data_IF_170080647160
#
_entry.id   IF_170080647160
#
_cell.length_a   1.000
_cell.length_b   1.000
_cell.length_c   1.000
_cell.angle_alpha   90.00
_cell.angle_beta   90.00
_cell.angle_gamma   90.00
#
_symmetry.space_group_name_H-M   'P 1'
#
loop_
_entity.id
_entity.type
_entity.pdbx_description
1 polymer ?
#
# COMPACT_ATOMS: atom_id res chain seq x y z
N UNK A 1 33.33 7.92 -31.92
CA UNK A 1 31.95 7.38 -31.51
C UNK A 1 31.97 7.27 -30.19
N UNK A 2 31.13 7.94 -29.45
CA UNK A 2 30.90 7.13 -27.98
C UNK A 2 30.66 5.38 -28.06
N UNK A 3 31.44 4.58 -27.56
CA UNK A 3 31.19 3.47 -27.33
C UNK A 3 29.95 2.92 -26.44
N UNK A 4 29.04 2.71 -26.55
CA UNK A 4 27.88 1.78 -25.89
C UNK A 4 28.58 0.37 -24.63
N UNK A 5 28.93 1.11 -23.83
CA UNK A 5 29.18 -0.19 -22.60
C UNK A 5 27.90 -0.66 -22.03
N UNK A 6 28.03 -2.03 -22.38
CA UNK A 6 27.14 -3.12 -21.40
C UNK A 6 27.45 -3.44 -20.38
N UNK A 7 27.29 -3.06 -19.21
CA UNK A 7 27.79 -3.60 -17.77
C UNK A 7 26.99 -3.89 -17.12
N UNK A 8 27.22 -4.88 -15.40
CA UNK A 8 26.35 -5.32 -15.01
C UNK A 8 26.02 -4.18 -13.63
N UNK A 9 24.48 -4.32 -13.05
CA UNK A 9 24.00 -3.73 -12.08
C UNK A 9 24.92 -3.45 -10.99
N UNK A 10 25.70 -4.33 -11.00
CA UNK A 10 27.24 -4.27 -9.54
C UNK A 10 28.27 -3.45 -10.30
N UNK A 11 28.51 -3.65 -11.24
CA UNK A 11 29.86 -2.31 -11.86
C UNK A 11 29.04 -1.42 -12.27
N UNK A 12 27.84 -0.74 -12.25
CA UNK A 12 27.48 0.21 -12.45
C UNK A 12 27.24 1.12 -11.04
N UNK A 13 27.44 -0.27 -10.05
CA UNK A 13 26.83 0.38 -8.55
C UNK A 13 28.74 0.77 -8.15
N UNK A 14 29.11 0.02 -8.63
CA UNK A 14 30.86 0.46 -8.20
C UNK A 14 31.29 1.84 -9.07
N UNK A 15 30.70 1.93 -10.04
CA UNK A 15 31.13 3.19 -10.77
C UNK A 15 29.91 4.48 -10.33
N UNK A 16 29.31 3.89 -8.97
CA UNK A 16 28.59 5.48 -9.02
C UNK A 16 27.38 5.58 -9.66
N UNK A 17 26.89 5.08 -10.80
CA UNK A 17 26.11 5.44 -11.75
C UNK A 17 24.88 5.60 -11.50
N UNK A 18 24.49 4.73 -10.59
CA UNK A 18 23.14 4.70 -9.58
C UNK A 18 22.73 5.50 -9.18
N UNK A 19 23.68 6.25 -8.55
CA UNK A 19 23.09 7.18 -7.29
C UNK A 19 22.38 8.10 -7.95
N UNK A 20 22.33 8.78 -9.30
CA UNK A 20 21.14 9.88 -8.93
C UNK A 20 19.72 9.64 -9.88
N UNK A 21 19.71 7.76 -10.12
CA UNK A 21 18.46 7.32 -10.40
C UNK A 21 17.22 7.82 -9.51
N UNK A 22 16.36 8.45 -9.63
CA UNK A 22 15.07 8.46 -8.97
C UNK A 22 14.29 7.37 -9.04
N UNK A 23 14.13 6.30 -8.06
CA UNK A 23 13.42 5.44 -8.56
C UNK A 23 11.82 5.38 -8.16
N UNK A 24 11.03 5.44 -9.34
CA UNK A 24 9.40 4.85 -9.21
C UNK A 24 9.34 4.38 -7.71
N UNK A 25 8.75 5.45 -6.81
CA UNK A 25 7.95 5.04 -5.86
C UNK A 25 7.61 3.86 -5.24
N UNK A 26 6.50 3.35 -5.94
CA UNK A 26 5.75 2.03 -6.04
C UNK A 26 6.71 0.90 -6.49
N UNK A 27 8.09 1.23 -6.76
CA UNK A 27 9.33 0.00 -7.06
C UNK A 27 9.92 0.28 -6.12
N UNK A 28 9.79 1.24 -4.97
CA UNK A 28 10.90 1.13 -3.87
C UNK A 28 9.74 0.35 -2.78
N UNK A 29 8.47 0.36 -3.16
CA UNK A 29 7.42 -0.07 -1.66
C UNK A 29 7.05 -1.55 -1.75
N UNK A 30 6.81 -2.05 -3.60
CA UNK A 30 7.54 -3.02 -4.07
C UNK A 30 8.86 -3.91 -2.66
N UNK A 31 10.06 -3.31 -3.38
CA UNK A 31 10.92 -4.24 -2.57
C UNK A 31 10.83 -3.76 -0.93
N UNK A 32 10.46 -2.87 -0.04
CA UNK A 32 10.60 -2.92 1.21
C UNK A 32 9.61 -4.38 1.06
N UNK A 33 8.59 -4.21 0.71
CA UNK A 33 8.08 -5.68 0.58
C UNK A 33 8.01 -6.64 0.75
N UNK A 34 9.17 -6.80 -0.57
CA UNK A 34 9.62 -8.14 -0.46
C UNK A 34 10.37 -8.37 0.07
N UNK A 35 11.59 -7.30 0.41
CA UNK A 35 12.53 -7.87 1.34
C UNK A 35 12.21 -8.64 2.94
N UNK A 36 10.97 -7.54 3.26
CA UNK A 36 10.42 -7.95 4.58
C UNK A 36 9.73 -9.60 4.35
N UNK A 37 8.17 -9.74 3.41
CA UNK A 37 7.93 -10.73 2.99
C UNK A 37 8.77 -12.08 3.15
N UNK A 38 9.65 -11.96 3.11
CA UNK A 38 11.20 -13.59 2.40
C UNK A 38 11.65 -13.36 4.34
N UNK A 39 11.43 -12.31 4.70
CA UNK A 39 12.03 -12.52 6.09
C UNK A 39 10.92 -12.46 7.38
N UNK A 40 10.32 -13.65 8.07
CA UNK A 40 9.33 -12.88 9.12
C UNK A 40 9.31 -12.19 9.62
N UNK A 41 10.87 -11.13 10.55
CA UNK A 41 11.13 -10.21 10.98
C UNK A 41 12.08 -9.80 10.46
N UNK A 42 12.04 -8.37 10.55
CA UNK A 42 13.65 -7.61 10.13
C UNK A 42 13.80 -6.66 10.91
N UNK A 43 15.08 -6.08 11.12
CA UNK A 43 15.41 -5.00 12.20
C UNK A 43 15.14 -3.76 10.97
N UNK A 44 14.47 -2.64 11.28
CA UNK A 44 13.74 -1.56 11.18
C UNK A 44 15.24 -0.61 10.50
N UNK A 45 16.23 -0.76 11.43
CA UNK A 45 17.54 0.22 11.24
C UNK A 45 18.63 -0.53 10.05
N UNK A 46 18.30 -1.90 9.70
CA UNK A 46 19.16 -2.81 8.82
C UNK A 46 18.47 -2.73 7.40
N UNK A 47 16.90 -2.61 7.07
CA UNK A 47 16.36 -2.92 6.64
C UNK A 47 16.48 -2.31 5.33
N UNK A 48 17.08 -0.76 5.08
CA UNK A 48 17.63 0.13 3.98
C UNK A 48 18.37 -0.78 3.01
N UNK A 49 19.46 -0.91 4.11
CA UNK A 49 20.84 -1.45 3.61
C UNK A 49 20.52 -2.59 2.89
N UNK A 50 19.48 -3.79 3.17
CA UNK A 50 19.49 -5.06 3.09
C UNK A 50 18.63 -4.71 1.55
N UNK A 51 17.82 -3.57 1.58
CA UNK A 51 17.06 -3.44 0.17
C UNK A 51 18.01 -2.67 -1.04
N UNK A 52 19.24 -1.96 -0.40
CA UNK A 52 20.25 -1.51 -1.53
C UNK A 52 21.05 -3.15 -2.06
N UNK A 53 21.43 -3.67 -0.81
CA UNK A 53 21.95 -5.11 -1.25
C UNK A 53 21.44 -5.88 -2.84
N UNK A 54 20.48 -6.31 -2.05
CA UNK A 54 18.75 -7.33 -3.52
C UNK A 54 18.91 -6.46 -4.27
N UNK A 55 18.58 -5.07 -4.05
CA UNK A 55 18.13 -4.41 -5.09
C UNK A 55 18.53 -3.31 -5.48
N UNK A 56 18.14 -1.97 -5.49
CA UNK A 56 19.08 -1.11 -5.24
C UNK A 56 19.06 0.78 -4.71
N UNK A 57 20.45 1.29 -4.59
CA UNK A 57 19.81 2.98 -3.78
C UNK A 57 18.61 3.31 -3.34
N UNK A 58 17.91 3.49 -2.59
CA UNK A 58 17.07 4.27 -2.43
C UNK A 58 16.80 5.62 -2.30
N UNK A 59 16.27 6.81 -2.58
CA UNK A 59 16.32 7.65 -1.71
C UNK A 59 15.37 7.65 -0.68
N UNK A 60 16.42 8.41 0.74
CA UNK A 60 15.75 8.47 2.06
C UNK A 60 14.35 8.85 2.15
N UNK A 61 13.93 10.32 1.26
CA UNK A 61 12.78 10.65 1.52
C UNK A 61 11.82 9.12 1.27
N UNK A 62 11.61 9.09 -0.37
CA UNK A 62 11.14 8.32 -0.85
C UNK A 62 10.58 6.23 -0.06
N UNK A 63 12.14 6.15 0.30
CA UNK A 63 12.21 5.26 1.56
C UNK A 63 11.00 5.25 2.71
N UNK A 64 11.11 6.74 3.34
CA UNK A 64 10.67 6.77 4.14
C UNK A 64 8.86 6.60 4.47
N UNK A 65 8.77 7.35 3.19
CA UNK A 65 6.65 7.46 2.79
C UNK A 65 6.56 6.17 2.32
N UNK A 66 7.32 5.46 1.93
CA UNK A 66 6.66 4.22 1.51
C UNK A 66 6.80 3.04 2.20
N UNK A 67 7.52 3.10 3.44
CA UNK A 67 7.35 2.38 4.67
C UNK A 67 6.08 3.08 5.22
N UNK A 68 5.80 4.25 5.68
CA UNK A 68 4.69 5.04 6.06
C UNK A 68 3.35 4.33 5.48
N UNK A 69 3.78 4.86 4.42
CA UNK A 69 2.38 3.82 3.37
C UNK A 69 1.93 2.44 3.52
N UNK A 70 2.96 1.75 3.80
CA UNK A 70 2.87 0.30 4.02
C UNK A 70 2.45 -0.21 5.34
N UNK A 71 2.16 0.48 6.18
CA UNK A 71 2.26 0.72 7.96
C UNK A 71 0.91 1.00 7.90
N UNK A 72 0.38 2.39 7.23
CA UNK A 72 -0.97 2.32 6.73
C UNK A 72 -2.20 2.30 6.04
N UNK A 73 -1.77 1.32 5.00
CA UNK A 73 -2.27 -0.01 4.13
C UNK A 73 -2.38 -1.50 5.21
N UNK A 74 -1.94 -1.39 6.47
CA UNK A 74 -1.97 -2.44 7.33
C UNK A 74 -0.91 -3.74 6.71
N UNK A 75 -0.41 -3.21 5.86
CA UNK A 75 0.97 -4.30 5.35
C UNK A 75 1.91 -5.01 6.36
N UNK A 76 2.15 -3.97 7.04
CA UNK A 76 3.75 -3.89 8.44
C UNK A 76 2.76 -4.03 9.19
N UNK A 77 3.28 -4.27 10.74
CA UNK A 77 3.45 -4.36 11.89
C UNK A 77 4.52 -4.08 12.32
N UNK A 78 4.60 -2.94 12.71
CA UNK A 78 6.29 -2.90 13.83
C UNK A 78 6.15 -2.78 15.43
N UNK A 79 7.39 -3.03 15.74
CA UNK A 79 7.22 -3.79 17.34
C UNK A 79 8.60 -3.32 17.81
N UNK A 80 8.31 -2.26 18.89
CA UNK A 80 9.69 -2.38 19.57
C UNK A 80 10.32 -3.66 20.42
N UNK A 81 12.25 -3.52 20.09
CA UNK A 81 12.69 -4.21 20.20
C UNK A 81 12.31 -5.73 21.62
N UNK A 82 12.22 -4.84 22.64
CA UNK A 82 11.72 -5.19 23.64
C UNK A 82 9.93 -6.08 24.21
N UNK A 83 9.30 -5.74 23.25
CA UNK A 83 8.09 -6.80 22.65
C UNK A 83 8.19 -8.02 22.58
N UNK A 84 9.77 -8.81 22.01
CA UNK A 84 9.89 -10.18 22.18
C UNK A 84 10.78 -10.55 23.12
N UNK A 85 9.69 -11.82 23.22
CA UNK A 85 10.18 -12.56 24.32
C UNK A 85 11.60 -13.47 23.94
N UNK A 86 12.36 -14.32 24.98
CA UNK A 86 13.65 -15.24 24.77
C UNK A 86 13.01 -16.24 23.95
N UNK A 87 12.17 -16.29 23.12
CA UNK A 87 10.92 -17.58 22.40
C UNK A 87 10.93 -16.49 20.88
N UNK A 88 11.03 -15.55 21.05
CA UNK A 88 11.02 -14.81 19.70
C UNK A 88 9.74 -14.40 18.99
N UNK A 89 8.64 -14.63 20.24
CA UNK A 89 7.47 -14.20 20.42
C UNK A 89 7.63 -12.62 20.64
N UNK A 90 6.55 -11.89 19.91
CA UNK A 90 5.80 -10.70 20.15
C UNK A 90 4.82 -10.70 20.86
N UNK A 91 4.85 -9.32 21.96
CA UNK A 91 3.40 -9.31 22.68
C UNK A 91 2.67 -7.99 21.60
N UNK A 92 1.44 -8.76 21.80
CA UNK A 92 0.66 -8.14 21.18
C UNK A 92 0.05 -6.91 21.41
N UNK A 93 0.06 -6.38 22.51
CA UNK A 93 -0.25 -5.45 23.21
C UNK A 93 0.85 -3.94 22.61
N UNK A 94 2.08 -4.45 22.11
CA UNK A 94 3.51 -3.79 21.98
C UNK A 94 2.52 -3.29 20.32
N UNK A 95 2.38 -3.64 19.38
CA UNK A 95 2.17 -3.55 17.92
C UNK A 95 1.26 -2.25 17.37
N UNK A 96 2.35 -1.94 16.59
CA UNK A 96 1.59 -0.71 15.95
C UNK A 96 1.29 -0.96 14.40
N UNK A 97 0.49 -0.79 14.21
CA UNK A 97 -0.17 -0.71 13.25
C UNK A 97 -1.23 0.18 12.53
N UNK A 98 -1.31 0.44 11.28
CA UNK A 98 -2.17 1.35 10.77
C UNK A 98 -2.48 2.74 11.48
N UNK A 99 -3.25 2.59 12.53
CA UNK A 99 -3.62 4.27 13.15
C UNK A 99 -2.72 4.10 14.51
N UNK A 100 -2.27 3.18 14.56
CA UNK A 100 -1.35 3.26 16.21
C UNK A 100 0.33 4.12 15.57
N UNK A 101 0.83 3.95 14.52
CA UNK A 101 1.81 4.73 13.62
C UNK A 101 2.03 5.86 14.31
N UNK A 102 3.20 6.31 14.71
CA UNK A 102 3.13 7.53 15.19
C UNK A 102 3.48 8.57 13.79
N UNK A 103 3.00 9.79 14.07
CA UNK A 103 3.33 11.02 13.09
C UNK A 103 4.70 11.23 13.18
N UNK A 104 5.27 10.55 11.41
CA UNK A 104 6.56 10.83 11.86
C UNK A 104 6.89 9.61 11.21
N UNK A 105 6.77 8.33 11.14
CA UNK A 105 6.42 6.83 11.08
C UNK A 105 7.45 6.58 12.24
N UNK A 106 7.64 5.26 12.00
CA UNK A 106 8.63 4.82 13.09
C UNK A 106 10.39 4.46 12.50
N UNK A 107 11.04 4.88 13.22
CA UNK A 107 12.57 5.00 13.28
C UNK A 107 13.07 3.66 13.33
N UNK A 108 12.92 3.29 14.50
CA UNK A 108 13.34 1.63 14.87
C UNK A 108 12.51 1.02 15.68
N UNK A 109 13.09 -0.43 15.66
CA UNK A 109 12.40 -1.66 16.00
C UNK A 109 12.07 -2.69 15.35
N UNK A 110 11.19 -3.87 15.19
CA UNK A 110 11.38 -5.22 14.14
C UNK A 110 10.02 -5.13 13.71
N UNK A 111 10.25 -5.00 12.16
CA UNK A 111 9.14 -4.66 11.40
C UNK A 111 8.74 -6.49 11.24
N UNK A 112 7.38 -6.59 10.96
CA UNK A 112 6.97 -8.15 10.22
C UNK A 112 6.03 -7.79 9.39
N UNK A 113 5.78 -8.68 8.68
CA UNK A 113 4.51 -8.96 7.43
C UNK A 113 3.42 -9.07 8.43
N UNK A 114 2.11 -8.12 8.30
CA UNK A 114 0.99 -8.26 8.73
C UNK A 114 0.11 -9.86 9.15
N UNK A 115 0.41 -10.40 7.76
CA UNK A 115 -0.32 -11.85 8.15
C UNK A 115 0.73 -12.49 8.86
N UNK A 116 2.13 -12.83 8.65
CA UNK A 116 2.68 -13.27 9.77
C UNK A 116 2.43 -12.81 11.04
N UNK A 117 2.42 -11.99 11.72
CA UNK A 117 2.14 -11.49 12.83
C UNK A 117 0.59 -12.08 13.51
N UNK A 118 -0.22 -11.72 12.22
CA UNK A 118 -1.66 -12.36 12.38
C UNK A 118 -1.37 -14.01 12.75
N UNK A 119 -1.12 -14.86 12.28
CA UNK A 119 -0.79 -16.17 11.81
C UNK A 119 -0.15 -16.67 13.27
N UNK A 120 0.93 -15.63 13.78
CA UNK A 120 1.40 -16.42 15.20
C UNK A 120 0.66 -15.46 16.11
N UNK A 121 -0.60 -15.04 16.06
CA UNK A 121 -1.20 -13.89 17.37
C UNK A 121 -0.35 -13.17 17.84
N UNK A 122 0.30 -12.76 17.00
CA UNK A 122 1.21 -11.31 17.88
C UNK A 122 0.14 -9.69 17.43
N UNK A 123 -0.57 -9.80 16.32
CA UNK A 123 -1.15 -8.99 16.52
C UNK A 123 -2.65 -9.92 16.90
N UNK A 124 -4.21 -8.90 17.57
CA UNK A 124 -5.06 -9.82 17.49
C UNK A 124 -6.03 -9.49 16.16
N UNK A 125 -6.52 -10.78 15.49
CA UNK A 125 -6.73 -10.98 14.59
C UNK A 125 -7.84 -9.90 14.53
N UNK A 126 -8.35 -9.05 13.42
CA UNK A 126 -9.29 -7.99 13.60
C UNK A 126 -10.47 -9.07 13.42
N UNK A 127 -12.04 -8.62 14.54
CA UNK A 127 -12.57 -9.04 14.35
C UNK A 127 -13.19 -9.99 12.81
N UNK A 128 -12.69 -9.40 11.46
CA UNK A 128 -13.27 -9.31 10.55
C UNK A 128 -12.64 -9.27 9.74
N UNK A 129 -12.75 -10.33 8.51
CA UNK A 129 -11.91 -10.46 7.45
C UNK A 129 -11.87 -9.29 6.22
N UNK A 130 -10.34 -8.96 6.35
CA UNK A 130 -9.71 -7.85 5.49
C UNK A 130 -10.42 -8.41 4.05
N UNK A 131 -11.25 -7.94 2.59
CA UNK A 131 -11.65 -8.24 1.34
C UNK A 131 -11.36 -7.08 0.73
N UNK A 132 -10.11 -7.40 0.06
CA UNK A 132 -9.39 -6.71 -1.62
C UNK A 132 -10.32 -7.05 -2.69
N UNK A 133 -10.95 -6.15 -3.26
CA UNK A 133 -11.78 -6.13 -4.87
C UNK A 133 -10.71 -5.18 -5.97
N UNK A 134 -10.36 -6.29 -6.57
CA UNK A 134 -9.28 -5.38 -7.31
C UNK A 134 -10.32 -5.53 -8.85
N UNK A 135 -10.55 -3.91 -9.30
CA UNK A 135 -11.09 -3.59 -10.79
C UNK A 135 -10.60 -3.23 -11.79
N UNK A 136 -10.20 -4.32 -12.96
CA UNK A 136 -9.42 -3.33 -13.92
C UNK A 136 -9.55 -3.47 -15.62
N UNK A 137 -11.29 -3.46 -15.44
CA UNK A 137 -12.16 -3.04 -16.41
C UNK A 137 -12.67 -1.59 -16.10
N UNK A 138 -12.30 -0.65 -17.72
CA UNK A 138 -12.78 0.34 -17.55
C UNK A 138 -14.42 0.92 -16.86
N UNK A 139 -15.12 -0.28 -17.51
CA UNK A 139 -16.87 0.24 -17.10
C UNK A 139 -17.03 0.02 -15.72
N UNK A 140 -16.33 -1.42 -15.01
CA UNK A 140 -16.37 -1.71 -13.61
C UNK A 140 -15.94 -0.20 -12.96
N UNK A 141 -14.49 0.02 -12.95
CA UNK A 141 -13.80 1.19 -12.63
C UNK A 141 -14.72 2.91 -12.79
N UNK A 142 -15.55 2.74 -13.80
CA UNK A 142 -16.40 3.97 -13.91
C UNK A 142 -18.05 4.13 -12.75
N UNK A 143 -18.04 2.72 -12.80
CA UNK A 143 -19.39 2.30 -11.87
C UNK A 143 -19.03 2.15 -10.53
N UNK A 144 -18.06 1.75 -9.97
CA UNK A 144 -17.20 2.24 -8.81
C UNK A 144 -17.37 3.67 -8.88
N UNK A 145 -16.89 4.54 -9.45
CA UNK A 145 -16.36 6.03 -9.18
C UNK A 145 -17.95 6.69 -9.54
N UNK A 146 -18.95 6.12 -10.33
CA UNK A 146 -20.31 6.91 -10.12
C UNK A 146 -20.73 6.56 -8.86
N UNK A 147 -20.85 5.37 -8.19
CA UNK A 147 -21.04 5.02 -6.81
C UNK A 147 -20.77 6.32 -5.64
N UNK A 148 -19.35 6.30 -5.42
CA UNK A 148 -18.61 6.66 -5.09
C UNK A 148 -19.00 8.32 -5.18
N UNK A 149 -19.58 9.30 -5.97
CA UNK A 149 -20.09 10.37 -6.63
C UNK A 149 -21.03 10.90 -6.15
N UNK A 150 -21.91 9.40 -5.72
CA UNK A 150 -23.79 9.84 -5.53
C UNK A 150 -23.49 9.83 -4.43
N UNK A 151 -24.64 10.10 -3.61
CA UNK A 151 -25.12 10.13 -2.09
C UNK A 151 -25.65 8.78 -1.66
N UNK A 152 -25.75 8.07 -1.95
CA UNK A 152 -26.28 7.00 -1.34
C UNK A 152 -25.67 5.84 -0.94
N UNK A 153 -24.61 6.47 -0.70
CA UNK A 153 -23.65 5.64 0.55
C UNK A 153 -22.72 6.70 1.68
N UNK A 154 -23.67 8.05 1.82
CA UNK A 154 -22.88 9.13 2.37
C UNK A 154 -22.81 8.77 4.27
N UNK A 155 -24.02 7.88 4.71
CA UNK A 155 -24.06 7.08 6.23
C UNK A 155 -23.42 6.22 6.08
N UNK A 156 -22.60 5.42 5.00
CA UNK A 156 -22.39 4.20 5.68
C UNK A 156 -20.82 4.29 6.31
N UNK A 157 -20.75 3.47 7.36
CA UNK A 157 -20.10 2.97 7.95
C UNK A 157 -18.37 1.95 7.99
N UNK A 158 -18.64 1.38 6.63
CA UNK A 158 -17.54 0.55 6.33
C UNK A 158 -16.68 0.56 6.45
N UNK A 159 -15.74 0.06 6.75
CA UNK A 159 -14.44 0.71 6.96
C UNK A 159 -13.67 0.30 5.38
N UNK A 160 -13.13 1.30 4.69
CA UNK A 160 -11.70 1.73 4.11
C UNK A 160 -10.70 1.47 4.33
N UNK A 161 -9.74 0.14 4.25
CA UNK A 161 -8.48 0.54 4.68
C UNK A 161 -7.40 1.29 3.81
N UNK A 162 -7.84 1.06 2.50
CA UNK A 162 -6.96 1.46 1.60
C UNK A 162 -7.65 1.66 0.20
N UNK A 163 -7.65 2.37 -0.54
CA UNK A 163 -8.11 2.89 -1.84
C UNK A 163 -6.98 3.13 -2.66
N UNK A 164 -6.33 2.63 -3.54
CA UNK A 164 -5.30 2.85 -4.95
C UNK A 164 -6.02 2.93 -5.86
N UNK A 165 -5.24 4.09 -6.67
CA UNK A 165 -6.05 3.95 -8.49
C UNK A 165 -4.73 4.35 -9.21
N UNK A 166 -4.89 3.73 -10.12
CA UNK A 166 -3.85 3.99 -11.23
C UNK A 166 -4.51 3.63 -12.38
N UNK A 167 -4.25 4.91 -13.26
CA UNK A 167 -4.57 5.80 -14.48
C UNK A 167 -3.61 5.80 -15.57
N UNK A 168 -4.57 6.50 -16.24
CA UNK A 168 -3.24 7.16 -17.48
C UNK A 168 -4.60 8.71 -17.70
N UNK A 169 -3.25 9.80 -17.55
CA UNK A 169 -3.93 11.44 -17.69
C UNK A 169 -4.52 10.98 -19.40
N UNK A 170 -5.29 13.04 -19.53
CA UNK A 170 -5.33 12.70 -21.14
C UNK A 170 -4.42 12.80 -21.80
N UNK A 171 -3.03 13.02 -21.21
CA UNK A 171 -1.51 13.70 -22.23
C UNK A 171 -0.85 12.69 -22.19
N UNK A 172 -1.11 11.14 -21.62
CA UNK A 172 -0.29 9.81 -21.98
C UNK A 172 0.30 9.61 -20.39
N UNK A 173 0.43 10.65 -19.31
CA UNK A 173 0.84 10.77 -18.03
C UNK A 173 0.53 9.38 -17.74
N UNK A 174 1.30 9.27 -16.40
CA UNK A 174 0.97 8.20 -15.30
C UNK A 174 0.17 8.74 -14.02
N UNK A 175 -1.07 8.40 -13.98
CA UNK A 175 -1.72 8.94 -12.87
C UNK A 175 -2.05 7.50 -11.49
N UNK A 176 -1.25 8.18 -10.44
CA UNK A 176 -1.98 7.26 -9.18
C UNK A 176 -1.82 7.92 -8.20
N UNK A 177 -3.39 7.54 -7.41
CA UNK A 177 -3.75 8.05 -6.15
C UNK A 177 -3.91 7.04 -5.28
N UNK A 178 -3.60 7.70 -3.77
CA UNK A 178 -3.93 6.72 -3.24
C UNK A 178 -4.27 6.94 -1.73
N UNK A 179 -5.72 6.83 -1.38
CA UNK A 179 -6.53 7.08 0.07
C UNK A 179 -6.21 6.11 0.79
N UNK A 180 -5.59 6.78 2.38
CA UNK A 180 -5.88 5.83 3.28
C UNK A 180 -6.48 5.13 4.39
N UNK A 181 -6.77 5.04 5.50
CA UNK A 181 -7.86 4.66 5.82
C UNK A 181 -9.00 5.76 5.89
N UNK A 182 -10.41 5.12 5.93
CA UNK A 182 -11.17 6.09 6.06
C UNK A 182 -12.76 5.43 5.77
N UNK A 183 -13.91 6.07 5.68
CA UNK A 183 -14.98 4.94 5.48
C UNK A 183 -15.66 5.61 3.99
N UNK A 184 -16.28 4.36 3.71
CA UNK A 184 -17.47 4.77 2.13
C UNK A 184 -18.15 6.42 2.82
N UNK A 185 -18.65 6.60 3.82
CA UNK A 185 -19.44 7.85 3.72
C UNK A 185 -17.67 8.85 3.99
N UNK A 186 -17.08 8.71 4.18
CA UNK A 186 -15.96 9.81 3.82
C UNK A 186 -15.16 9.71 2.45
N UNK A 187 -15.36 8.72 1.64
CA UNK A 187 -14.73 8.60 0.21
C UNK A 187 -16.07 9.63 -0.68
N UNK A 188 -17.78 8.91 0.17
CA UNK A 188 -18.43 9.90 -0.98
C UNK A 188 -18.46 11.72 -0.74
N UNK A 189 -17.91 11.91 0.64
CA UNK A 189 -18.04 13.18 0.59
C UNK A 189 -17.13 14.02 -0.48
N UNK A 190 -15.89 13.24 -0.72
CA UNK A 190 -14.88 13.50 -1.79
C UNK A 190 -15.81 13.76 -3.13
N UNK A 191 -17.07 13.54 -3.32
CA UNK A 191 -17.63 12.84 -4.34
C UNK A 191 -17.41 13.80 -5.85
N UNK A 192 -17.03 14.95 -5.22
CA UNK A 192 -16.46 16.11 -6.31
C UNK A 192 -15.17 15.27 -7.30
N UNK A 193 -13.65 15.00 -6.27
CA UNK A 193 -12.68 14.28 -6.53
C UNK A 193 -12.92 13.24 -7.68
N UNK A 194 -13.97 12.40 -6.98
CA UNK A 194 -14.26 10.66 -7.92
C UNK A 194 -14.89 11.08 -9.37
N UNK A 195 -15.85 12.22 -9.20
CA UNK A 195 -16.62 13.05 -10.50
C UNK A 195 -15.66 13.28 -11.76
N UNK A 196 -14.37 14.21 -10.73
CA UNK A 196 -13.40 14.62 -11.89
C UNK A 196 -12.56 13.79 -12.35
N UNK A 197 -12.07 12.41 -11.31
CA UNK A 197 -11.39 11.23 -11.64
C UNK A 197 -11.85 10.61 -12.74
N UNK A 198 -13.19 10.27 -12.95
CA UNK A 198 -14.61 9.56 -13.98
C UNK A 198 -14.54 10.33 -15.24
N UNK A 199 -14.23 11.85 -15.32
CA UNK A 199 -14.09 12.63 -15.95
C UNK A 199 -12.85 12.40 -16.95
N UNK A 200 -11.31 12.70 -15.94
CA UNK A 200 -10.31 13.07 -16.82
C UNK A 200 -9.86 11.99 -16.74
N UNK A 201 -9.65 10.73 -15.90
CA UNK A 201 -8.96 10.18 -16.12
C UNK A 201 -9.11 8.69 -17.09
N UNK A 202 -8.47 7.88 -18.29
CA UNK A 202 -8.34 7.06 -19.09
C UNK A 202 -7.80 5.61 -18.26
N UNK A 203 -8.95 4.72 -18.31
CA UNK A 203 -8.44 3.57 -18.22
C UNK A 203 -7.96 2.71 -18.82
N UNK A 204 -7.31 1.71 -19.09
CA UNK A 204 -7.45 0.74 -19.81
C UNK A 204 -6.73 -0.56 -19.37
N UNK A 205 -6.77 -1.39 -20.54
CA UNK A 205 -7.02 -3.02 -19.71
C UNK A 205 -5.71 -3.54 -19.19
N UNK A 206 -4.48 -3.13 -19.67
CA UNK A 206 -3.21 -3.38 -19.55
C UNK A 206 -2.64 -3.18 -18.25
N UNK A 207 -2.73 -1.95 -18.03
CA UNK A 207 -2.33 -1.04 -16.99
C UNK A 207 -2.43 -0.41 -15.78
N UNK A 208 -4.12 -0.27 -15.64
CA UNK A 208 -4.89 0.65 -14.83
C UNK A 208 -5.86 -0.44 -13.71
N UNK A 209 -6.09 -0.17 -12.12
CA UNK A 209 -6.33 -0.91 -11.84
C UNK A 209 -7.06 0.34 -10.80
N UNK A 210 -8.19 -0.23 -10.40
CA UNK A 210 -8.81 0.06 -9.12
C UNK A 210 -8.70 -0.76 -7.99
N UNK A 211 -7.96 -0.36 -6.56
CA UNK A 211 -7.84 -1.98 -5.88
C UNK A 211 -8.02 -1.04 -4.66
N UNK A 212 -9.29 -1.66 -3.59
CA UNK A 212 -10.48 -0.99 -2.41
C UNK A 212 -9.65 -2.01 -1.47
N UNK A 213 -9.39 -1.99 -0.47
CA UNK A 213 -9.70 -2.48 0.65
C UNK A 213 -10.25 -2.53 1.93
N UNK A 214 -11.46 -3.24 1.71
CA UNK A 214 -12.20 -3.25 3.14
C UNK A 214 -12.00 -3.63 4.62
N UNK A 215 -11.84 -3.12 5.59
CA UNK A 215 -11.82 -3.62 6.97
C UNK A 215 -13.03 -4.19 7.56
N UNK A 216 -13.69 -3.69 8.20
CA UNK A 216 -14.92 -4.21 8.99
C UNK A 216 -16.28 -4.10 8.05
N UNK A 217 -16.68 -5.45 7.58
CA UNK A 217 -17.78 -5.46 6.23
C UNK A 217 -18.96 -5.86 7.44
N UNK A 218 -19.66 -4.81 7.30
CA UNK A 218 -21.32 -5.24 7.21
C UNK A 218 -21.65 -5.83 6.40
N UNK A 219 -22.33 -7.37 6.21
CA UNK A 219 -22.87 -7.99 5.56
C UNK A 219 -24.37 -7.64 4.65
N UNK A 220 -24.99 -6.57 5.67
CA UNK A 220 -25.90 -5.95 4.96
C UNK A 220 -25.75 -4.81 3.87
N UNK A 221 -24.63 -4.13 4.16
CA UNK A 221 -24.04 -3.04 3.39
C UNK A 221 -24.44 -3.04 2.42
N UNK A 222 -24.76 -2.20 1.53
CA UNK A 222 -25.20 -1.98 -0.09
C UNK A 222 -24.09 -2.07 -0.41
N UNK A 223 -22.76 -1.15 -0.05
CA UNK A 223 -21.27 -1.10 -0.79
C UNK A 223 -20.79 -2.13 -0.86
N UNK A 224 -20.62 -3.34 -0.44
CA UNK A 224 -19.92 -4.39 -0.30
C UNK A 224 -20.93 -5.91 -1.06
N UNK A 225 -22.02 -5.77 -1.33
CA UNK A 225 -22.66 -6.38 -1.69
C UNK A 225 -22.59 -5.96 -3.89
N UNK A 226 -22.14 -4.13 -3.75
CA UNK A 226 -22.33 -4.61 -5.32
C UNK A 226 -20.94 -4.36 -5.65
N UNK A 227 -19.85 -3.96 -4.72
CA UNK A 227 -18.31 -4.35 -5.15
C UNK A 227 -18.35 -5.59 -5.50
N UNK A 228 -19.03 -6.52 -5.03
CA UNK A 228 -18.60 -8.05 -4.73
C UNK A 228 -19.50 -8.51 -6.48
N UNK A 229 -20.57 -7.85 -7.08
CA UNK A 229 -20.79 -7.80 -8.70
C UNK A 229 -19.76 -6.97 -9.56
N UNK A 230 -19.11 -6.27 -9.06
CA UNK A 230 -17.98 -5.52 -9.75
C UNK A 230 -17.02 -6.20 -9.70
N UNK A 231 -16.80 -7.21 -8.71
CA UNK A 231 -16.02 -7.79 -8.15
C UNK A 231 -15.56 -8.66 -9.97
N UNK A 232 -14.44 -9.35 -10.67
CA UNK A 232 -14.35 -10.26 -12.08
C UNK A 232 -13.96 -8.96 -13.11
#
# INVERSE_FOLDING_TARGET
>A
GEGWILCTKEHAKQLGWLESIVRDPNTVGAWIRQVIDSRDQVDLGQLPQIIEQEHDKVDAHVYQQQLENLFAQRRLVAYPQEAFNEEGDADPEQAMTGDSVPVGGVASGIVVPYQTAQARGWITKPKVENRSFVLRTPEKIKQLFNLLSGTGLAQSQTEVQALQIGAETPDKGRFQLMLGPSTVGALVESRALFSALNSRLKFTTEQHQVRLTLGELDPNCKFTKMLEQLEG
#
